data_IF_775595238365
#
_entry.id   IF_775595238365
#
_cell.length_a   1.000
_cell.length_b   1.000
_cell.length_c   1.000
_cell.angle_alpha   90.00
_cell.angle_beta   90.00
_cell.angle_gamma   90.00
#
_symmetry.space_group_name_H-M   'P 1'
#
loop_
_entity.id
_entity.type
_entity.pdbx_description
1 polymer ?
#
# COMPACT_ATOMS: atom_id res chain seq x y z
N UNK A 1 50.07 50.11 12.10
CA UNK A 1 51.37 48.85 11.81
C UNK A 1 50.65 47.58 11.83
N UNK A 2 50.20 46.54 11.53
CA UNK A 2 49.58 45.48 11.42
C UNK A 2 48.22 45.05 11.62
N UNK A 3 47.79 44.43 10.70
CA UNK A 3 46.51 43.16 10.42
C UNK A 3 47.53 42.07 10.93
N UNK A 4 46.55 40.92 10.76
CA UNK A 4 45.68 40.19 11.24
C UNK A 4 46.43 38.44 11.79
N UNK A 5 45.10 37.79 12.41
CA UNK A 5 45.56 36.49 12.64
C UNK A 5 44.40 35.83 12.59
N UNK A 6 43.33 34.85 12.13
CA UNK A 6 43.32 33.30 11.89
C UNK A 6 43.09 32.33 12.87
N UNK A 7 42.00 32.11 13.16
CA UNK A 7 41.17 30.93 12.52
C UNK A 7 42.20 29.61 13.04
N UNK A 8 41.48 28.93 13.88
CA UNK A 8 41.60 27.81 13.64
C UNK A 8 40.52 27.01 13.66
N UNK A 9 40.06 25.50 12.35
CA UNK A 9 39.07 25.11 12.37
C UNK A 9 38.99 23.91 13.60
N UNK A 10 38.30 23.25 13.86
CA UNK A 10 38.03 22.15 14.66
C UNK A 10 37.90 20.76 13.98
N UNK A 11 38.53 20.07 13.69
CA UNK A 11 37.56 18.88 12.84
C UNK A 11 37.37 17.92 13.87
N UNK A 12 36.31 17.49 13.39
CA UNK A 12 35.09 16.83 13.92
C UNK A 12 35.71 15.27 13.39
N UNK A 13 36.69 14.42 14.19
CA UNK A 13 36.76 13.21 13.71
C UNK A 13 36.05 12.21 13.97
N UNK A 14 35.05 11.75 12.62
CA UNK A 14 34.86 10.46 12.42
C UNK A 14 35.44 9.31 12.88
N UNK A 15 34.85 8.91 14.38
CA UNK A 15 35.57 7.16 14.27
C UNK A 15 34.83 6.38 13.45
N UNK A 16 35.18 5.88 12.61
CA UNK A 16 35.31 4.31 11.50
C UNK A 16 35.00 3.21 12.90
N UNK A 17 34.20 2.67 13.41
CA UNK A 17 34.70 1.12 14.16
C UNK A 17 34.69 -0.03 12.95
N UNK A 18 35.23 -0.25 12.47
CA UNK A 18 35.29 -1.52 11.53
C UNK A 18 35.84 -2.66 12.23
N UNK A 19 34.85 -3.11 12.81
CA UNK A 19 35.01 -4.64 12.95
C UNK A 19 35.01 -5.80 12.17
N UNK A 20 36.14 -6.05 11.23
CA UNK A 20 36.18 -6.69 11.16
C UNK A 20 36.46 -8.33 12.23
N UNK A 21 35.60 -9.19 12.34
CA UNK A 21 35.75 -10.34 13.01
C UNK A 21 35.94 -11.84 11.66
N UNK A 22 37.18 -12.58 11.61
CA UNK A 22 37.31 -13.54 10.53
C UNK A 22 36.97 -14.83 11.50
N UNK A 23 35.71 -15.40 11.53
CA UNK A 23 35.67 -17.11 11.46
C UNK A 23 36.04 -17.76 10.45
N UNK A 24 36.93 -18.46 9.78
CA UNK A 24 37.40 -18.55 9.19
C UNK A 24 36.68 -20.57 9.84
N UNK A 25 35.72 -21.49 9.11
CA UNK A 25 35.47 -22.56 9.25
C UNK A 25 35.38 -23.36 7.36
N UNK A 26 36.13 -24.76 7.38
CA UNK A 26 36.41 -25.07 6.34
C UNK A 26 35.60 -26.12 5.81
N UNK A 27 35.64 -26.28 4.22
CA UNK A 27 34.58 -27.32 4.23
C UNK A 27 34.27 -28.78 4.56
N UNK A 28 33.43 -29.40 4.87
CA UNK A 28 33.05 -30.80 4.25
C UNK A 28 32.21 -30.81 3.59
N UNK A 29 32.61 -31.42 2.46
CA UNK A 29 31.52 -31.42 1.10
C UNK A 29 31.34 -33.26 0.98
N UNK A 30 29.97 -33.47 1.00
CA UNK A 30 29.82 -35.00 0.93
C UNK A 30 28.76 -34.89 0.00
N UNK A 31 28.72 -35.88 -0.95
CA UNK A 31 27.50 -36.04 -2.37
C UNK A 31 27.74 -37.19 -2.75
N UNK A 32 27.87 -38.44 -3.39
CA UNK A 32 26.63 -38.38 -4.12
C UNK A 32 25.66 -40.01 -3.91
N UNK A 33 24.60 -40.43 -4.32
CA UNK A 33 23.66 -41.10 -4.24
C UNK A 33 22.58 -40.47 -4.97
N UNK A 34 22.27 -40.75 -6.50
CA UNK A 34 20.94 -41.70 -7.29
C UNK A 34 20.90 -42.77 -7.12
N UNK A 35 19.71 -43.69 -7.07
CA UNK A 35 18.34 -43.77 -7.49
C UNK A 35 17.17 -43.76 -7.36
N UNK A 36 16.43 -43.65 -8.32
CA UNK A 36 16.25 -44.70 -9.88
C UNK A 36 15.11 -43.37 -10.50
N UNK A 37 14.79 -43.79 -12.01
CA UNK A 37 13.69 -42.95 -12.93
C UNK A 37 12.85 -44.23 -12.32
N UNK A 38 11.59 -43.49 -12.55
CA UNK A 38 10.34 -44.13 -13.65
C UNK A 38 9.35 -43.21 -14.14
N UNK A 39 9.10 -43.04 -15.60
CA UNK A 39 8.77 -42.36 -16.69
C UNK A 39 7.34 -42.86 -16.90
N UNK A 40 6.25 -41.74 -17.64
CA UNK A 40 4.88 -41.80 -17.83
C UNK A 40 4.24 -42.94 -17.81
N UNK A 41 2.94 -43.34 -17.82
CA UNK A 41 2.44 -44.26 -18.20
C UNK A 41 1.48 -43.62 -19.28
N UNK A 42 1.78 -44.03 -20.51
CA UNK A 42 0.53 -43.82 -21.59
C UNK A 42 -0.72 -44.53 -21.52
N UNK A 43 -1.92 -44.31 -21.65
CA UNK A 43 -2.97 -44.70 -21.86
C UNK A 43 -3.81 -44.44 -23.51
N UNK A 44 -3.67 -44.72 -24.44
CA UNK A 44 -4.20 -44.87 -25.54
C UNK A 44 -4.99 -45.71 -26.45
N UNK A 45 -5.88 -45.16 -27.26
CA UNK A 45 -6.58 -46.10 -28.08
C UNK A 45 -7.83 -47.32 -27.50
N UNK A 46 -9.24 -46.68 -26.95
CA UNK A 46 -9.74 -47.27 -28.10
C UNK A 46 -10.94 -46.59 -28.63
N UNK A 47 -10.84 -46.39 -30.11
CA UNK A 47 -12.13 -45.60 -30.67
C UNK A 47 -13.28 -46.14 -31.18
N UNK A 48 -14.51 -45.61 -31.38
CA UNK A 48 -15.60 -45.48 -32.36
C UNK A 48 -16.67 -44.68 -32.88
N UNK A 49 -17.05 -44.80 -34.11
CA UNK A 49 -17.81 -43.47 -34.50
C UNK A 49 -19.14 -44.36 -34.86
N UNK A 50 -19.98 -43.18 -34.37
CA UNK A 50 -21.61 -43.28 -35.18
C UNK A 50 -22.09 -42.28 -34.28
N UNK A 51 -22.64 -41.12 -34.93
CA UNK A 51 -23.22 -40.99 -36.30
C UNK A 51 -24.69 -41.24 -36.43
N UNK A 52 -25.01 -39.94 -35.79
CA UNK A 52 -27.08 -39.53 -36.77
C UNK A 52 -27.32 -38.51 -36.24
N UNK A 53 -28.19 -37.40 -36.94
CA UNK A 53 -28.75 -36.04 -36.38
C UNK A 53 -29.93 -37.04 -36.47
N UNK A 54 -30.90 -35.95 -36.20
CA UNK A 54 -31.91 -35.58 -37.01
C UNK A 54 -32.55 -34.30 -36.69
N UNK A 55 -33.48 -33.65 -37.41
CA UNK A 55 -33.72 -32.46 -37.30
C UNK A 55 -35.67 -32.85 -37.00
N UNK A 56 -36.35 -31.75 -36.52
CA UNK A 56 -37.05 -30.83 -37.06
C UNK A 56 -38.20 -30.37 -36.03
N UNK A 57 -39.09 -29.65 -36.24
CA UNK A 57 -40.32 -29.20 -36.01
C UNK A 57 -40.35 -28.57 -34.15
N UNK A 58 -40.23 -27.30 -34.37
CA UNK A 58 -41.37 -25.80 -33.22
C UNK A 58 -42.04 -26.71 -32.02
N UNK A 59 -42.17 -25.75 -31.34
CA UNK A 59 -43.43 -25.34 -30.71
C UNK A 59 -42.98 -23.92 -29.84
N UNK A 60 -44.03 -23.01 -29.87
CA UNK A 60 -43.55 -21.62 -29.11
C UNK A 60 -44.54 -22.19 -28.03
N UNK A 61 -44.21 -21.69 -26.96
CA UNK A 61 -44.64 -20.53 -25.86
C UNK A 61 -43.86 -19.63 -25.64
N UNK A 62 -44.00 -17.94 -25.89
CA UNK A 62 -45.07 -17.28 -24.84
C UNK A 62 -44.41 -16.77 -23.41
N UNK A 63 -44.25 -15.56 -23.06
CA UNK A 63 -43.29 -15.00 -22.16
C UNK A 63 -43.84 -15.36 -20.99
N UNK A 64 -43.46 -15.48 -19.69
CA UNK A 64 -43.70 -14.85 -18.65
C UNK A 64 -42.21 -13.72 -18.63
N UNK A 65 -42.48 -12.82 -18.01
CA UNK A 65 -41.94 -11.71 -17.31
C UNK A 65 -40.86 -12.38 -15.81
N UNK A 66 -40.26 -12.61 -15.86
CA UNK A 66 -38.89 -12.38 -14.79
C UNK A 66 -37.69 -11.65 -14.35
N UNK A 67 -37.22 -10.83 -13.63
CA UNK A 67 -36.19 -9.95 -13.41
C UNK A 67 -35.44 -11.02 -12.54
N UNK A 68 -34.19 -11.66 -13.55
CA UNK A 68 -33.53 -12.56 -13.15
C UNK A 68 -31.96 -11.71 -12.72
N UNK A 69 -31.56 -11.75 -11.21
CA UNK A 69 -30.68 -10.82 -10.97
C UNK A 69 -29.23 -11.45 -11.62
N UNK A 70 -28.68 -10.64 -12.13
CA UNK A 70 -27.30 -10.41 -12.61
C UNK A 70 -26.47 -10.49 -11.37
N UNK A 71 -26.22 -11.01 -10.56
CA UNK A 71 -25.58 -10.68 -9.30
C UNK A 71 -25.14 -12.04 -8.53
N UNK A 72 -25.36 -13.30 -9.06
CA UNK A 72 -24.45 -14.12 -8.84
C UNK A 72 -23.61 -15.43 -9.26
N UNK A 73 -22.51 -14.53 -9.87
CA UNK A 73 -21.35 -15.49 -10.22
C UNK A 73 -20.19 -14.75 -9.73
N UNK A 74 -20.21 -13.45 -9.50
CA UNK A 74 -18.74 -12.58 -9.38
C UNK A 74 -18.17 -13.43 -7.91
N UNK A 75 -18.84 -14.25 -7.16
CA UNK A 75 -18.47 -14.31 -5.76
C UNK A 75 -17.59 -15.43 -5.78
N UNK A 76 -16.87 -16.30 -6.81
CA UNK A 76 -15.89 -16.84 -6.48
C UNK A 76 -14.62 -16.78 -6.40
N UNK A 77 -14.20 -15.85 -8.25
CA UNK A 77 -13.46 -15.87 -8.23
C UNK A 77 -12.46 -13.99 -7.87
N UNK A 78 -13.18 -13.83 -7.78
CA UNK A 78 -13.35 -12.35 -6.65
C UNK A 78 -12.54 -12.72 -5.17
N UNK A 79 -13.50 -14.13 -4.96
CA UNK A 79 -12.87 -14.04 -3.08
C UNK A 79 -11.76 -15.57 -3.27
N UNK A 80 -11.32 -15.38 -4.44
CA UNK A 80 -9.50 -15.97 -5.28
C UNK A 80 -8.64 -15.51 -5.19
N UNK A 81 -8.68 -14.11 -5.82
CA UNK A 81 -7.94 -12.95 -5.86
C UNK A 81 -7.96 -11.94 -4.83
N UNK A 82 -6.91 -12.27 -4.09
CA UNK A 82 -6.38 -11.59 -2.68
C UNK A 82 -6.36 -9.75 -3.12
N UNK A 83 -6.84 -9.41 -2.25
CA UNK A 83 -7.27 -7.51 -2.23
C UNK A 83 -5.62 -7.48 -2.05
N UNK A 84 -5.82 -5.59 -2.25
CA UNK A 84 -4.48 -4.84 -3.14
C UNK A 84 -3.59 -4.72 -1.54
N UNK A 85 -2.23 -4.42 -2.33
CA UNK A 85 -0.94 -4.72 -1.37
C UNK A 85 -1.25 -2.89 -0.69
N UNK A 86 -1.32 -2.90 0.26
CA UNK A 86 -1.03 -1.42 0.91
C UNK A 86 0.46 -1.01 0.84
N UNK A 87 0.81 0.00 0.22
CA UNK A 87 2.18 1.05 0.94
C UNK A 87 2.14 2.19 1.41
N UNK A 88 2.90 2.30 2.35
CA UNK A 88 3.03 3.34 3.60
C UNK A 88 4.22 3.93 3.30
N UNK A 89 4.27 4.76 2.75
CA UNK A 89 5.58 6.06 2.80
C UNK A 89 5.38 7.12 3.83
N UNK A 90 6.85 6.73 4.40
CA UNK A 90 6.97 8.04 5.69
C UNK A 90 8.11 8.83 4.61
N UNK A 91 7.71 10.28 4.76
CA UNK A 91 8.41 11.08 4.43
C UNK A 91 8.48 12.39 4.48
N UNK A 92 9.35 13.44 4.32
CA UNK A 92 9.21 14.81 4.38
C UNK A 92 9.62 15.81 3.58
N UNK A 93 8.92 16.94 3.12
CA UNK A 93 9.75 18.04 2.30
C UNK A 93 10.98 18.59 2.95
N UNK A 94 11.43 18.75 3.99
CA UNK A 94 12.36 18.89 4.73
C UNK A 94 13.72 18.16 4.85
N UNK A 95 13.62 16.58 4.16
CA UNK A 95 14.62 15.91 3.85
C UNK A 95 14.81 16.33 2.48
N UNK A 96 16.45 15.85 2.31
CA UNK A 96 16.45 16.04 0.57
C UNK A 96 16.30 14.81 -0.33
N UNK A 97 16.14 13.95 0.07
CA UNK A 97 15.69 12.18 -0.43
C UNK A 97 14.86 12.02 -1.07
N UNK A 98 13.33 12.44 0.15
CA UNK A 98 11.88 12.27 0.28
C UNK A 98 10.97 12.65 -1.02
N UNK A 99 11.92 13.81 -1.96
CA UNK A 99 11.11 13.48 -3.28
C UNK A 99 11.14 13.06 -4.20
N UNK A 100 12.09 12.07 -4.37
CA UNK A 100 12.53 10.86 -5.33
C UNK A 100 11.48 9.81 -5.25
N UNK A 101 11.25 9.70 -3.83
CA UNK A 101 10.25 8.41 -3.25
C UNK A 101 9.00 8.74 -3.53
N UNK A 102 9.04 9.98 -3.29
CA UNK A 102 7.11 10.62 -3.88
C UNK A 102 6.56 10.71 -4.74
N UNK A 103 7.81 10.32 -5.59
CA UNK A 103 7.48 10.33 -7.34
C UNK A 103 7.12 9.11 -7.77
N UNK A 104 8.32 8.29 -6.90
CA UNK A 104 8.13 7.17 -7.33
C UNK A 104 6.37 6.44 -6.75
N UNK A 105 6.18 6.04 -5.83
CA UNK A 105 5.28 6.15 -5.43
C UNK A 105 3.49 6.73 -5.76
N UNK A 106 4.28 8.22 -6.47
CA UNK A 106 2.97 8.96 -7.09
C UNK A 106 2.14 8.37 -8.21
N UNK A 107 4.03 7.66 -8.96
CA UNK A 107 3.78 6.88 -10.14
C UNK A 107 3.21 5.22 -9.64
N UNK A 108 3.25 4.98 -8.57
CA UNK A 108 2.68 3.60 -8.02
C UNK A 108 0.91 3.55 -7.48
N UNK A 109 0.59 4.69 -7.27
CA UNK A 109 -0.47 4.92 -7.07
C UNK A 109 -1.09 4.93 -8.00
N UNK A 110 -1.21 6.09 -9.13
CA UNK A 110 -2.05 6.08 -10.09
C UNK A 110 -1.88 5.44 -11.23
N UNK A 111 -1.12 4.13 -11.20
CA UNK A 111 -0.89 3.07 -12.03
C UNK A 111 0.38 3.58 -13.58
N UNK A 112 0.73 5.02 -13.40
CA UNK A 112 1.66 4.91 -14.64
C UNK A 112 2.85 4.59 -14.58
N UNK A 113 3.24 2.81 -14.10
CA UNK A 113 3.95 2.59 -14.62
C UNK A 113 3.81 1.22 -15.62
N UNK A 114 3.17 1.24 -16.62
CA UNK A 114 2.73 1.28 -17.52
C UNK A 114 4.12 1.39 -18.94
N UNK A 115 4.84 0.32 -18.87
CA UNK A 115 6.39 0.52 -19.63
C UNK A 115 6.02 1.23 -20.82
N UNK A 116 6.65 1.95 -21.55
CA UNK A 116 6.25 2.55 -22.95
C UNK A 116 6.25 1.49 -23.93
N UNK A 117 4.88 1.29 -24.89
CA UNK A 117 5.24 0.40 -25.70
C UNK A 117 6.34 0.50 -26.79
N UNK A 118 6.94 -0.30 -26.88
CA UNK A 118 8.38 -0.55 -27.82
C UNK A 118 7.79 -1.74 -29.08
N UNK A 119 7.43 -0.88 -29.69
CA UNK A 119 7.09 -1.59 -31.26
C UNK A 119 8.25 -2.52 -31.44
N UNK A 120 7.91 -3.72 -31.28
CA UNK A 120 8.51 -5.20 -31.70
C UNK A 120 8.70 -6.24 -30.54
N UNK A 121 7.36 -6.13 -29.52
CA UNK A 121 6.42 -7.41 -29.23
C UNK A 121 8.13 -7.83 -28.26
N UNK A 122 8.05 -7.09 -26.62
CA UNK A 122 9.00 -7.70 -25.56
C UNK A 122 9.05 -6.54 -24.51
N UNK A 123 8.01 -5.94 -24.31
CA UNK A 123 8.50 -5.07 -22.88
C UNK A 123 7.82 -5.44 -21.57
N UNK A 124 8.24 -6.41 -20.36
CA UNK A 124 7.72 -6.59 -19.20
C UNK A 124 8.06 -5.37 -18.51
N UNK A 125 7.39 -4.56 -18.33
CA UNK A 125 7.52 -3.22 -17.69
C UNK A 125 7.97 -3.02 -16.37
N UNK A 126 9.08 -2.63 -15.59
CA UNK A 126 8.88 -2.73 -14.21
C UNK A 126 7.49 -3.05 -13.04
N UNK A 127 6.52 -2.82 -13.79
CA UNK A 127 5.76 -3.48 -13.08
C UNK A 127 4.33 -4.64 -13.19
N UNK A 128 5.16 -4.89 -14.37
CA UNK A 128 4.05 -6.11 -15.09
C UNK A 128 4.18 -7.32 -14.26
N UNK A 129 2.48 -7.78 -14.29
CA UNK A 129 2.84 -8.65 -12.90
C UNK A 129 2.76 -7.97 -11.35
N UNK A 130 2.56 -6.92 -11.23
CA UNK A 130 2.15 -6.33 -9.69
C UNK A 130 0.89 -6.15 -8.84
N UNK A 131 0.27 -7.18 -8.16
CA UNK A 131 -1.01 -6.95 -7.51
C UNK A 131 -1.79 -5.39 -7.81
N UNK A 132 -2.51 -5.31 -7.70
CA UNK A 132 -3.04 -3.79 -7.07
C UNK A 132 -2.74 -3.18 -5.67
N UNK A 133 -2.06 -2.08 -5.82
CA UNK A 133 -1.55 -0.96 -4.96
C UNK A 133 -2.25 -0.19 -4.50
N UNK A 134 -2.21 0.31 -3.12
CA UNK A 134 -2.86 1.35 -2.72
C UNK A 134 -1.62 2.11 -1.84
N UNK A 135 -1.51 3.26 -1.70
CA UNK A 135 -0.97 3.97 -1.51
C UNK A 135 -0.73 5.30 -0.28
N UNK A 136 -0.18 5.22 0.60
CA UNK A 136 -0.44 6.42 1.78
C UNK A 136 0.70 7.24 1.66
N UNK A 137 1.05 8.35 2.03
CA UNK A 137 2.08 9.50 2.28
C UNK A 137 1.97 10.07 3.80
N UNK A 138 2.54 9.48 4.38
CA UNK A 138 2.76 9.93 5.91
C UNK A 138 3.60 11.30 5.76
N UNK A 139 3.56 12.54 6.30
CA UNK A 139 4.70 13.58 6.18
C UNK A 139 5.18 13.53 7.96
N UNK A 140 6.40 12.98 7.71
CA UNK A 140 6.96 13.23 9.63
C UNK A 140 7.29 14.44 9.75
N UNK A 141 7.25 14.90 11.43
CA UNK A 141 7.08 15.94 11.72
C UNK A 141 8.73 16.76 12.52
N UNK A 142 9.99 15.48 12.35
CA UNK A 142 10.94 15.79 12.65
C UNK A 142 11.84 15.90 11.97
N UNK A 143 12.14 16.65 10.87
CA UNK A 143 12.37 17.27 9.59
C UNK A 143 12.00 19.15 9.69
N UNK A 144 11.20 19.33 10.97
CA UNK A 144 10.05 20.82 10.46
C UNK A 144 11.39 21.75 10.95
N UNK A 145 12.48 21.14 11.71
CA UNK A 145 13.61 22.18 12.37
C UNK A 145 14.74 22.84 11.21
N UNK A 146 14.91 21.63 10.15
CA UNK A 146 15.69 21.96 9.60
C UNK A 146 15.94 23.15 8.47
N UNK A 147 15.04 23.96 8.66
CA UNK A 147 14.66 25.39 8.08
C UNK A 147 13.77 25.23 7.01
N UNK A 148 13.00 24.60 6.88
CA UNK A 148 11.65 24.29 6.04
C UNK A 148 10.63 23.60 7.07
N UNK A 149 9.42 24.02 6.84
CA UNK A 149 8.43 23.08 7.54
C UNK A 149 7.09 23.19 6.84
N UNK A 150 7.61 21.72 6.59
CA UNK A 150 6.44 20.98 6.11
C UNK A 150 4.71 21.02 6.20
N UNK A 151 3.97 21.64 5.09
CA UNK A 151 2.55 21.83 5.73
C UNK A 151 1.99 20.74 5.99
N UNK A 152 2.48 19.54 5.48
CA UNK A 152 1.37 18.53 5.63
C UNK A 152 1.99 17.28 6.77
N UNK A 153 3.12 17.87 7.23
CA UNK A 153 4.09 17.08 8.38
C UNK A 153 2.93 16.92 10.09
N UNK A 154 3.21 16.05 10.43
CA UNK A 154 2.58 15.67 11.65
C UNK A 154 3.10 14.61 12.68
N UNK A 155 3.01 15.11 14.26
CA UNK A 155 3.52 14.45 14.99
C UNK A 155 2.70 13.15 15.13
N UNK A 156 1.64 12.66 14.41
CA UNK A 156 0.94 11.48 14.51
C UNK A 156 1.45 10.50 13.16
N UNK A 157 1.79 10.92 12.58
CA UNK A 157 2.70 10.51 11.66
C UNK A 157 4.26 9.84 11.76
N UNK A 158 4.71 10.70 12.56
CA UNK A 158 5.84 10.09 13.95
C UNK A 158 5.57 9.23 14.62
N UNK A 159 4.67 9.23 14.90
CA UNK A 159 4.38 8.34 16.41
C UNK A 159 3.71 6.66 15.59
N UNK A 160 3.22 6.97 13.96
CA UNK A 160 2.78 5.55 13.24
C UNK A 160 4.28 5.18 12.73
N UNK A 161 5.36 6.44 12.39
CA UNK A 161 6.49 5.55 12.19
C UNK A 161 7.02 4.89 13.33
N UNK A 162 7.21 5.30 14.64
CA UNK A 162 7.53 4.65 15.56
C UNK A 162 6.88 2.89 15.93
N UNK A 163 5.75 2.97 15.64
CA UNK A 163 4.92 2.05 15.76
C UNK A 163 5.55 0.72 14.62
N UNK A 164 5.79 1.29 13.90
CA UNK A 164 6.70 0.21 12.69
C UNK A 164 8.18 -0.09 13.31
N UNK A 165 8.52 1.06 13.73
CA UNK A 165 9.86 1.06 14.48
C UNK A 165 10.11 -0.37 15.29
N UNK A 166 9.34 -0.23 15.93
CA UNK A 166 8.88 -1.13 17.51
C UNK A 166 8.41 -2.15 16.72
N UNK A 167 7.51 -2.39 15.80
CA UNK A 167 7.01 -3.71 15.32
C UNK A 167 8.09 -4.64 14.14
N UNK A 168 9.09 -4.06 14.03
CA UNK A 168 9.63 -4.39 12.96
C UNK A 168 11.18 -4.40 13.30
N UNK A 169 11.58 -4.67 14.65
CA UNK A 169 12.42 -4.13 15.76
C UNK A 169 13.51 -3.34 14.73
N UNK A 170 13.58 -2.31 14.20
CA UNK A 170 14.57 -1.19 13.50
C UNK A 170 15.33 -0.38 15.03
N UNK A 171 16.40 0.14 14.56
CA UNK A 171 17.01 0.87 15.29
C UNK A 171 16.66 2.71 15.73
N UNK A 172 16.54 3.27 14.40
CA UNK A 172 15.93 4.38 14.32
C UNK A 172 14.93 4.41 13.38
N UNK A 173 14.38 5.94 13.25
CA UNK A 173 13.38 6.19 12.40
C UNK A 173 14.68 6.98 11.91
N UNK A 174 13.92 7.20 9.82
CA UNK A 174 14.43 7.53 8.88
C UNK A 174 13.56 8.24 7.93
N UNK A 175 13.71 8.87 6.51
CA UNK A 175 13.13 9.12 5.31
C UNK A 175 14.36 9.27 4.45
N UNK A 176 13.47 8.92 3.17
CA UNK A 176 12.03 8.21 3.04
C UNK A 176 12.17 6.94 3.20
N UNK A 177 10.78 6.33 3.91
CA UNK A 177 11.16 4.71 4.58
C UNK A 177 9.87 4.36 3.88
N UNK A 178 9.74 3.65 3.29
CA UNK A 178 8.52 2.84 3.07
C UNK A 178 8.47 1.49 3.75
N UNK A 179 6.88 1.11 3.61
CA UNK A 179 6.67 0.08 4.58
C UNK A 179 5.47 -0.47 3.64
N UNK A 180 5.58 -2.13 3.46
CA UNK A 180 4.70 -2.80 2.88
C UNK A 180 4.03 -3.65 3.52
N UNK A 181 2.33 -3.63 3.40
CA UNK A 181 1.35 -4.05 4.09
C UNK A 181 2.27 -4.34 5.60
N UNK A 182 2.52 -3.54 6.35
CA UNK A 182 2.93 -3.25 7.70
C UNK A 182 3.89 -4.80 8.11
N UNK A 183 4.75 -4.97 6.61
CA UNK A 183 5.63 -6.51 7.23
C UNK A 183 7.37 -6.21 6.84
N UNK A 184 6.93 -5.68 5.45
CA UNK A 184 8.55 -5.35 5.08
C UNK A 184 8.69 -3.43 5.16
N UNK A 185 10.07 -3.34 5.31
CA UNK A 185 10.30 -1.73 5.20
C UNK A 185 11.58 -1.74 4.85
N UNK A 186 11.73 -0.80 4.01
CA UNK A 186 12.50 -0.59 2.88
C UNK A 186 13.09 0.94 2.87
N UNK A 187 14.29 1.31 1.98
CA UNK A 187 14.41 3.26 1.92
C UNK A 187 13.61 3.46 0.74
N UNK A 188 13.17 4.16 0.65
CA UNK A 188 11.73 4.78 -0.04
C UNK A 188 13.02 5.25 -1.59
N UNK A 189 13.89 5.02 -1.87
CA UNK A 189 14.25 5.68 -3.12
C UNK A 189 15.02 3.95 -3.77
N UNK A 190 14.64 2.95 -3.33
CA UNK A 190 15.10 1.61 -4.14
C UNK A 190 13.79 1.26 -4.59
N UNK A 191 13.49 1.62 -5.87
CA UNK A 191 12.37 0.94 -6.76
C UNK A 191 12.71 -0.16 -6.92
N UNK A 192 13.69 -1.04 -6.99
CA UNK A 192 13.89 -2.16 -7.41
C UNK A 192 13.66 -3.28 -6.16
N UNK A 193 13.70 -2.73 -4.52
CA UNK A 193 13.38 -3.51 -3.42
C UNK A 193 12.43 -3.55 -3.14
N UNK A 194 11.26 -2.05 -3.96
CA UNK A 194 10.22 -1.52 -2.99
C UNK A 194 9.16 -2.54 -4.37
N UNK A 195 9.50 -2.61 -5.59
CA UNK A 195 8.45 -3.52 -6.69
C UNK A 195 8.77 -4.71 -6.07
N UNK A 196 9.84 -5.64 -5.40
CA UNK A 196 9.99 -7.12 -5.10
C UNK A 196 9.40 -7.13 -3.98
N UNK A 197 9.11 -5.90 -3.01
CA UNK A 197 8.44 -6.62 -1.75
C UNK A 197 7.14 -6.29 -1.89
N UNK A 198 6.56 -5.80 -3.22
CA UNK A 198 5.31 -5.62 -3.02
C UNK A 198 4.42 -6.95 -4.10
N UNK A 199 5.76 -7.40 -5.24
CA UNK A 199 5.53 -8.35 -5.86
C UNK A 199 5.09 -9.67 -4.90
N UNK A 200 6.11 -9.94 -3.37
CA UNK A 200 5.77 -10.57 -2.89
C UNK A 200 5.28 -10.86 -1.52
N UNK A 201 4.50 -9.41 -1.36
CA UNK A 201 3.48 -8.88 -0.56
C UNK A 201 2.52 -10.25 -0.03
N UNK A 202 1.69 -10.69 1.29
CA UNK A 202 0.72 -10.92 1.47
C UNK A 202 -0.64 -10.75 1.43
N UNK A 203 -1.15 -11.09 0.43
CA UNK A 203 -2.23 -10.55 -0.11
C UNK A 203 -3.44 -11.32 0.93
N UNK A 204 -4.62 -10.58 1.09
CA UNK A 204 -6.05 -10.62 2.04
C UNK A 204 -7.31 -9.94 1.36
N UNK A 205 -8.24 -10.96 1.21
CA UNK A 205 -9.31 -10.41 0.42
C UNK A 205 -10.25 -9.05 1.11
N UNK A 206 -10.15 -8.19 0.45
CA UNK A 206 -10.59 -6.46 0.85
C UNK A 206 -11.77 -6.72 1.42
N UNK A 207 -12.50 -6.74 2.54
CA UNK A 207 -13.19 -5.81 3.18
C UNK A 207 -14.42 -5.16 2.59
N UNK A 208 -15.48 -5.80 2.83
CA UNK A 208 -16.77 -5.09 1.89
C UNK A 208 -17.61 -4.45 2.88
N UNK A 209 -17.40 -3.43 3.04
CA UNK A 209 -17.97 -1.98 3.55
C UNK A 209 -18.76 -1.19 2.23
N UNK A 210 -20.18 -0.95 2.94
CA UNK A 210 -20.82 -0.03 2.38
C UNK A 210 -20.83 1.44 3.00
N UNK A 211 -20.25 2.76 2.36
CA UNK A 211 -19.89 3.79 2.99
C UNK A 211 -21.31 5.08 2.78
N UNK A 212 -21.43 5.86 3.65
CA UNK A 212 -22.39 6.88 3.59
C UNK A 212 -21.05 8.03 4.10
N UNK A 213 -21.32 9.06 3.44
CA UNK A 213 -20.45 10.66 3.80
C UNK A 213 -21.81 11.32 3.84
N UNK A 214 -21.64 12.04 5.02
CA UNK A 214 -22.33 13.36 5.31
C UNK A 214 -21.16 14.24 5.90
N UNK A 215 -21.75 16.10 4.96
CA UNK A 215 -21.06 17.27 5.99
C UNK A 215 -22.08 18.21 6.72
N UNK A 216 -22.06 17.59 8.08
CA UNK A 216 -22.94 18.39 8.73
C UNK A 216 -22.77 19.62 8.78
N UNK A 217 -21.01 20.06 9.04
CA UNK A 217 -20.30 21.54 8.31
C UNK A 217 -19.64 21.52 7.95
N UNK A 218 -18.98 23.14 7.63
CA UNK A 218 -18.29 23.63 6.33
C UNK A 218 -17.00 22.58 6.60
N UNK A 219 -16.58 22.75 7.93
CA UNK A 219 -15.29 22.25 8.71
C UNK A 219 -15.22 20.73 9.04
N UNK A 220 -16.30 19.68 8.67
CA UNK A 220 -16.16 18.46 9.28
C UNK A 220 -17.34 17.54 8.46
N UNK A 221 -16.55 16.16 7.88
CA UNK A 221 -16.91 15.11 7.29
C UNK A 221 -17.08 13.82 8.84
N UNK A 222 -18.56 13.62 8.15
CA UNK A 222 -18.86 12.44 9.00
C UNK A 222 -18.72 11.70 7.72
N UNK A 223 -18.38 10.11 8.49
CA UNK A 223 -18.28 9.02 7.24
C UNK A 223 -18.72 7.54 7.92
N UNK A 224 -19.86 7.20 7.85
CA UNK A 224 -20.61 6.28 7.98
C UNK A 224 -20.39 5.25 7.53
N UNK A 225 -19.58 3.75 8.00
CA UNK A 225 -19.28 2.82 7.27
C UNK A 225 -19.81 1.37 8.17
N UNK A 226 -20.27 0.41 7.32
CA UNK A 226 -21.15 -0.70 8.09
C UNK A 226 -20.48 -1.98 6.53
N UNK A 227 -19.70 -3.18 6.80
CA UNK A 227 -19.41 -4.09 6.70
C UNK A 227 -18.89 -5.08 6.64
N UNK A 228 -18.69 -6.26 6.17
CA UNK A 228 -17.53 -7.46 6.34
C UNK A 228 -16.11 -7.30 6.35
N UNK A 229 -15.47 -7.91 7.24
CA UNK A 229 -14.08 -8.17 7.40
C UNK A 229 -13.00 -8.53 5.91
N UNK A 230 -13.99 -10.01 5.91
CA UNK A 230 -13.58 -11.07 4.87
C UNK A 230 -12.46 -11.77 5.22
N UNK A 231 -11.07 -11.43 6.34
CA UNK A 231 -10.65 -12.32 6.91
C UNK A 231 -11.28 -12.50 8.50
N UNK A 232 -10.54 -13.64 9.33
CA UNK A 232 -10.81 -13.74 10.48
C UNK A 232 -9.89 -13.45 11.66
N UNK A 233 -10.36 -12.76 12.17
CA UNK A 233 -9.52 -11.66 13.57
C UNK A 233 -9.59 -13.01 14.46
N UNK A 234 -8.41 -12.75 15.30
CA UNK A 234 -8.16 -13.74 16.16
C UNK A 234 -8.66 -13.15 17.87
N UNK A 235 -8.14 -13.51 18.92
CA UNK A 235 -8.21 -12.91 20.19
C UNK A 235 -7.14 -12.27 20.36
N UNK A 236 -6.12 -11.97 19.56
CA UNK A 236 -5.17 -11.10 19.63
C UNK A 236 -5.85 -9.12 19.00
N UNK A 237 -7.53 -9.45 18.36
CA UNK A 237 -7.62 -8.55 17.83
C UNK A 237 -7.17 -7.39 16.99
N UNK A 238 -7.30 -6.83 16.41
CA UNK A 238 -7.16 -5.64 14.93
C UNK A 238 -8.09 -4.22 15.08
N UNK A 239 -7.25 -3.33 14.73
CA UNK A 239 -8.30 -1.98 14.61
C UNK A 239 -8.73 -2.20 13.51
N UNK A 240 -9.54 -1.31 12.94
CA UNK A 240 -10.18 -1.07 11.61
C UNK A 240 -10.09 0.68 11.30
N UNK A 241 -9.25 0.51 10.72
CA UNK A 241 -8.97 2.22 10.33
C UNK A 241 -9.35 2.34 9.57
N UNK A 242 -9.27 4.10 9.44
CA UNK A 242 -10.07 4.57 7.95
C UNK A 242 -9.09 5.84 7.63
N UNK A 243 -8.11 5.71 6.42
CA UNK A 243 -7.42 6.95 6.35
C UNK A 243 -8.24 8.10 4.98
N UNK A 244 -7.95 9.23 5.35
CA UNK A 244 -8.38 10.29 4.28
C UNK A 244 -7.51 10.62 3.85
N UNK A 245 -6.95 10.92 2.75
CA UNK A 245 -5.82 11.48 2.01
C UNK A 245 -6.00 11.97 0.56
N UNK A 246 -5.38 13.08 0.02
CA UNK A 246 -5.00 14.15 -0.99
C UNK A 246 -3.89 13.97 -1.82
N UNK A 247 -4.30 14.27 -3.40
CA UNK A 247 -3.41 14.77 -4.02
C UNK A 247 -3.69 15.56 -5.24
N UNK A 248 -2.79 15.69 -5.75
CA UNK A 248 -2.11 16.72 -6.39
C UNK A 248 -2.14 17.88 -5.86
N UNK A 249 -0.83 17.99 -4.94
CA UNK A 249 -0.65 19.01 -3.72
C UNK A 249 0.70 19.71 -4.18
N UNK A 250 0.80 20.58 -4.23
CA UNK A 250 2.27 21.57 -5.13
C UNK A 250 2.33 22.59 -3.50
N UNK A 251 3.61 22.50 -3.74
CA UNK A 251 3.95 23.53 -2.43
C UNK A 251 5.42 23.73 -3.19
N UNK A 252 5.69 25.66 -3.34
CA UNK A 252 6.32 26.55 -3.53
C UNK A 252 7.98 26.21 -2.16
N UNK A 253 8.90 24.81 -2.21
CA UNK A 253 9.65 24.97 -1.02
C UNK A 253 10.77 26.32 -0.96
N UNK A 254 10.78 26.77 -0.08
CA UNK A 254 11.60 28.34 -0.11
C UNK A 254 12.86 28.08 0.92
N UNK A 255 13.07 26.74 1.47
CA UNK A 255 13.76 26.80 2.49
C UNK A 255 14.27 25.68 2.49
N UNK A 256 15.44 25.08 3.45
CA UNK A 256 15.93 23.73 4.00
C UNK A 256 16.20 23.11 2.77
N UNK A 257 16.85 21.64 2.57
CA UNK A 257 17.41 21.11 1.61
C UNK A 257 16.78 21.13 0.64
N UNK A 258 15.29 21.04 0.25
CA UNK A 258 14.63 21.18 -0.98
C UNK A 258 14.34 22.48 -1.19
N UNK A 259 15.12 23.60 -0.74
CA UNK A 259 14.98 25.25 -0.73
C UNK A 259 15.07 25.25 -2.47
N UNK A 260 14.26 26.35 -2.90
CA UNK A 260 13.94 26.89 -4.62
C UNK A 260 13.26 25.19 -5.41
N UNK A 261 12.67 24.72 -4.80
CA UNK A 261 12.04 23.33 -5.69
C UNK A 261 10.23 23.66 -5.67
N UNK A 262 9.72 23.27 -6.35
CA UNK A 262 8.03 23.14 -6.15
C UNK A 262 8.21 21.59 -6.20
N UNK A 263 7.14 21.10 -4.74
CA UNK A 263 7.27 19.85 -4.58
C UNK A 263 5.81 19.43 -5.10
N UNK A 264 5.65 18.16 -5.32
CA UNK A 264 4.12 17.55 -5.86
C UNK A 264 4.09 16.67 -5.15
N UNK A 265 3.20 16.13 -4.34
CA UNK A 265 2.77 15.50 -3.48
C UNK A 265 1.45 14.79 -3.56
N UNK A 266 1.04 13.18 -3.61
CA UNK A 266 0.64 12.67 -4.12
C UNK A 266 -0.03 11.87 -2.80
N UNK A 267 -1.30 11.15 -2.71
CA UNK A 267 -1.55 10.13 -1.41
C UNK A 267 -1.13 10.42 -0.08
N UNK A 268 -1.20 12.17 -0.14
CA UNK A 268 -1.02 12.90 1.29
C UNK A 268 -1.79 12.19 2.59
N UNK A 269 -1.70 11.49 3.33
CA UNK A 269 -2.89 11.15 4.32
C UNK A 269 -3.25 12.16 5.61
N UNK A 270 -4.66 13.31 5.35
CA UNK A 270 -4.99 14.38 5.89
C UNK A 270 -5.50 13.98 7.05
N UNK A 271 -5.91 12.68 7.33
CA UNK A 271 -6.32 12.12 8.78
C UNK A 271 -6.37 10.69 8.91
N UNK A 272 -6.19 9.82 9.97
CA UNK A 272 -6.20 8.92 9.79
C UNK A 272 -7.22 8.91 11.60
N UNK A 273 -8.48 8.03 11.24
CA UNK A 273 -8.92 7.66 12.31
C UNK A 273 -9.00 6.43 12.68
N UNK A 274 -9.14 5.69 13.59
CA UNK A 274 -9.89 4.86 13.49
C UNK A 274 -11.17 4.34 14.09
N UNK A 275 -11.93 3.63 13.21
CA UNK A 275 -13.70 2.94 13.07
C UNK A 275 -13.88 2.54 14.49
N UNK A 276 -13.60 1.12 14.62
CA UNK A 276 -13.37 0.12 16.30
C UNK A 276 -12.23 -0.57 16.35
N UNK A 277 -12.25 -1.38 17.55
CA UNK A 277 -11.37 -2.38 17.69
C UNK A 277 -12.48 -3.70 17.40
N UNK A 278 -11.40 -4.52 17.01
CA UNK A 278 -12.27 -5.75 16.96
C UNK A 278 -11.68 -7.07 17.04
N UNK A 279 -12.35 -7.82 17.84
CA UNK A 279 -11.53 -9.11 18.95
C UNK A 279 -12.70 -10.59 18.30
N UNK A 280 -12.17 -11.62 18.57
CA UNK A 280 -12.69 -12.87 18.04
C UNK A 280 -13.71 -12.87 16.93
N UNK A 281 -13.62 -12.38 15.95
CA UNK A 281 -14.67 -11.86 14.91
C UNK A 281 -14.33 -13.28 13.76
N UNK A 282 -15.56 -13.45 13.48
CA UNK A 282 -15.89 -14.67 12.30
C UNK A 282 -15.25 -14.08 10.89
N UNK A 283 -15.33 -14.07 9.68
CA UNK A 283 -15.00 -13.42 8.45
C UNK A 283 -16.47 -12.71 7.93
N UNK A 284 -17.36 -13.10 8.30
CA UNK A 284 -18.93 -12.87 7.61
C UNK A 284 -19.97 -11.91 8.51
N UNK A 285 -18.83 -11.74 10.00
CA UNK A 285 -19.83 -10.89 10.70
C UNK A 285 -19.88 -9.48 10.49
N UNK A 286 -20.69 -8.85 10.36
CA UNK A 286 -20.99 -6.63 9.78
C UNK A 286 -20.40 -6.44 11.10
N UNK A 287 -19.12 -5.22 10.58
CA UNK A 287 -19.00 -4.31 11.96
C UNK A 287 -19.62 -3.13 11.43
N UNK A 288 -19.83 -1.77 11.85
CA UNK A 288 -20.23 -0.84 11.62
C UNK A 288 -19.85 0.21 12.92
N UNK A 289 -19.29 1.50 11.92
CA UNK A 289 -18.95 2.67 12.76
C UNK A 289 -19.43 3.84 11.94
N UNK A 290 -19.19 4.60 12.87
CA UNK A 290 -19.02 6.48 12.44
C UNK A 290 -17.39 7.09 13.00
N UNK A 291 -17.14 8.13 12.37
CA UNK A 291 -15.97 8.74 12.38
C UNK A 291 -16.26 10.31 11.84
N UNK A 292 -15.41 11.06 12.69
CA UNK A 292 -15.52 12.53 12.27
C UNK A 292 -14.49 12.74 12.19
N UNK A 293 -14.17 13.75 10.50
CA UNK A 293 -12.40 14.25 9.94
C UNK A 293 -13.33 15.28 10.06
N UNK A 294 -12.18 16.69 11.24
CA UNK A 294 -11.78 17.96 10.91
C UNK A 294 -11.60 18.10 9.43
N UNK A 295 -11.57 19.14 8.61
CA UNK A 295 -11.51 19.38 7.34
C UNK A 295 -10.56 20.57 7.23
N UNK A 296 -10.13 20.35 6.65
CA UNK A 296 -8.48 22.25 6.57
C UNK A 296 -9.21 22.60 5.64
N UNK A 297 -8.84 23.67 5.64
CA UNK A 297 -8.66 24.84 4.46
C UNK A 297 -8.36 25.00 3.35
N UNK A 298 -9.17 25.07 2.05
CA UNK A 298 -9.17 24.75 0.86
C UNK A 298 -9.81 23.26 0.76
N UNK A 299 -10.38 22.75 1.80
CA UNK A 299 -10.40 20.92 1.30
C UNK A 299 -11.39 20.80 0.08
N UNK A 300 -10.73 19.66 -0.77
CA UNK A 300 -11.74 19.68 -2.28
C UNK A 300 -11.85 18.19 -2.15
N UNK A 301 -12.84 17.90 -2.40
CA UNK A 301 -12.98 16.20 -2.55
C UNK A 301 -12.83 15.52 -3.51
N UNK A 302 -12.58 16.03 -4.79
CA UNK A 302 -12.21 15.61 -5.94
C UNK A 302 -10.58 15.28 -6.15
N UNK A 303 -10.04 15.65 -4.80
CA UNK A 303 -8.80 15.49 -5.07
C UNK A 303 -8.55 14.56 -3.97
N UNK A 304 -9.35 14.23 -2.86
CA UNK A 304 -9.51 13.15 -1.77
C UNK A 304 -9.51 11.74 -2.44
N UNK A 305 -9.13 10.56 -1.65
CA UNK A 305 -9.49 9.56 -1.55
C UNK A 305 -9.38 8.99 0.21
N UNK A 306 -10.25 7.71 0.47
CA UNK A 306 -10.27 7.27 1.41
C UNK A 306 -10.15 5.92 1.34
N UNK A 307 -8.94 5.11 2.19
CA UNK A 307 -8.65 3.84 2.68
C UNK A 307 -9.40 3.44 4.06
N UNK A 308 -10.11 2.02 3.88
CA UNK A 308 -10.78 1.49 5.23
C UNK A 308 -9.18 0.23 5.25
N UNK A 309 -8.50 -0.07 5.64
CA UNK A 309 -7.74 -1.18 6.07
C UNK A 309 -7.95 -1.75 7.84
N UNK A 310 -7.49 -3.15 7.81
CA UNK A 310 -7.68 -3.84 9.11
C UNK A 310 -6.48 -4.51 9.13
N UNK A 311 -5.80 -3.86 10.63
CA UNK A 311 -4.68 -3.85 10.65
C UNK A 311 -4.66 -4.38 12.62
N UNK A 312 -3.48 -4.83 12.60
CA UNK A 312 -3.26 -6.04 14.33
C UNK A 312 -2.86 -5.37 14.68
N UNK A 313 -2.46 -5.69 16.12
CA UNK A 313 -1.35 -5.22 17.35
C UNK A 313 -0.10 -4.99 16.21
N UNK A 314 0.64 -5.63 15.59
CA UNK A 314 2.16 -5.51 15.45
C UNK A 314 1.80 -4.88 13.81
N UNK A 315 0.92 -3.42 14.08
CA UNK A 315 0.92 -3.13 12.38
C UNK A 315 0.70 -3.68 11.10
N UNK A 316 0.43 -4.63 11.33
CA UNK A 316 0.68 -6.01 10.34
C UNK A 316 -0.82 -5.26 9.69
N UNK A 317 -1.55 -5.41 7.89
CA UNK A 317 -2.49 -4.89 7.37
C UNK A 317 -3.03 -6.43 6.86
N UNK A 318 -4.37 -6.68 7.25
CA UNK A 318 -5.24 -8.00 6.71
C UNK A 318 -6.61 -7.91 5.96
N UNK A 319 -6.12 -6.51 4.79
CA UNK A 319 -7.28 -6.76 4.15
C UNK A 319 -7.48 -4.69 4.21
N UNK A 320 -7.57 -4.67 2.95
CA UNK A 320 -7.74 -2.92 2.70
C UNK A 320 -8.53 -2.88 0.91
N UNK A 321 -9.92 -2.10 1.04
CA UNK A 321 -10.84 -1.43 0.76
C UNK A 321 -10.52 0.20 0.39
N UNK A 322 -10.67 0.19 -1.06
CA UNK A 322 -10.69 2.15 -1.15
C UNK A 322 -12.34 2.37 -1.61
N UNK A 323 -12.03 3.90 -1.29
CA UNK A 323 -13.54 4.14 -0.99
C UNK A 323 -13.08 5.83 -2.20
N UNK A 324 -14.04 6.28 -2.97
CA UNK A 324 -13.89 7.90 -3.64
C UNK A 324 -14.75 8.44 -2.63
N UNK A 325 -14.48 9.72 -3.04
CA UNK A 325 -15.51 10.58 -2.38
C UNK A 325 -16.37 11.10 -3.31
N UNK A 326 -17.25 11.74 -3.23
CA UNK A 326 -17.95 12.46 -4.26
C UNK A 326 -17.65 13.72 -4.27
N UNK A 327 -17.73 14.12 -5.66
CA UNK A 327 -17.44 15.18 -6.07
C UNK A 327 -18.43 16.82 -5.43
N UNK A 328 -19.26 16.39 -4.99
CA UNK A 328 -20.24 17.20 -4.16
C UNK A 328 -20.59 16.54 -2.97
N UNK A 329 -20.44 17.68 -1.88
CA UNK A 329 -20.43 17.07 0.05
C UNK A 329 -21.01 17.67 0.87
#
# INVERSE_FOLDING_TARGET
LRLPGSAHCSETKFWSISARSSLSLSLVSFSPARPLSMAPRLFSCFGRAAGSSPSSSSSRPANPSSSDNATADLSAEEQRRGGPVVVELFSSQGCATSPQAELLLSRLGRGDFHGAETEGGGVVGATAGLPPVVVLAFHVDYWDYTGWRDPYASSMWTVRQKAYVESLRLDALYTPQVVVQGRAQLVGTDDAEILSAIRSAPRFPSPTFQVSFQKPSSGTLRVTLSGQLRSKVDGSGADVQVALYENGLITDCTKGENGGRVLSNDFVVRKLEKLCHVKDISAKKTVSGTVNFPLWEGFNSSKCGMLLFVQNSLQQILGAQHFELPDVL
#
